data_IF_647913343245
#
_entry.id   IF_647913343245
#
_cell.length_a   1.000
_cell.length_b   1.000
_cell.length_c   1.000
_cell.angle_alpha   90.00
_cell.angle_beta   90.00
_cell.angle_gamma   90.00
#
_symmetry.space_group_name_H-M   'P 1'
#
loop_
_entity.id
_entity.type
_entity.pdbx_description
1 polymer ?
#
# COMPACT_ATOMS: atom_id res chain seq x y z
N UNK A 1 -33.58 -85.54 -15.19
CA UNK A 1 -33.28 -84.71 -14.11
C UNK A 1 -32.66 -83.09 -15.08
N UNK A 2 -33.27 -82.33 -14.71
CA UNK A 2 -33.58 -80.40 -15.21
C UNK A 2 -33.44 -79.84 -14.00
N UNK A 3 -31.59 -79.29 -14.80
CA UNK A 3 -31.03 -78.39 -13.62
C UNK A 3 -31.49 -77.15 -14.45
N UNK A 4 -32.22 -76.39 -13.71
CA UNK A 4 -32.63 -75.00 -13.74
C UNK A 4 -31.20 -74.06 -13.00
N UNK A 5 -31.08 -73.30 -13.46
CA UNK A 5 -29.88 -72.23 -13.45
C UNK A 5 -30.83 -71.05 -12.94
N UNK A 6 -30.89 -70.65 -11.68
CA UNK A 6 -31.24 -68.97 -11.37
C UNK A 6 -30.28 -68.66 -11.50
N UNK A 7 -30.08 -67.59 -12.83
CA UNK A 7 -29.20 -66.45 -12.99
C UNK A 7 -29.81 -65.10 -11.87
N UNK A 8 -29.48 -64.67 -11.19
CA UNK A 8 -29.72 -63.27 -9.95
C UNK A 8 -28.97 -62.11 -10.85
N UNK A 9 -29.34 -61.68 -11.47
CA UNK A 9 -29.35 -59.80 -12.19
C UNK A 9 -29.12 -58.83 -10.96
N UNK A 10 -28.11 -59.22 -10.16
CA UNK A 10 -27.84 -57.73 -9.40
C UNK A 10 -27.72 -56.64 -10.57
N UNK A 11 -28.64 -56.31 -10.24
CA UNK A 11 -28.55 -54.87 -10.89
C UNK A 11 -27.91 -53.91 -9.21
N UNK A 12 -26.60 -53.40 -10.09
CA UNK A 12 -26.55 -51.93 -8.93
C UNK A 12 -27.37 -51.12 -8.88
N UNK A 13 -27.82 -51.08 -7.96
CA UNK A 13 -28.89 -49.67 -7.23
C UNK A 13 -27.82 -48.68 -7.10
N UNK A 14 -27.70 -48.19 -8.20
CA UNK A 14 -26.53 -46.59 -8.20
C UNK A 14 -27.86 -45.55 -7.29
N UNK A 15 -27.97 -45.57 -6.17
CA UNK A 15 -28.60 -44.64 -5.34
C UNK A 15 -27.95 -43.00 -5.62
N UNK A 16 -28.28 -42.34 -6.88
CA UNK A 16 -27.56 -41.09 -7.15
C UNK A 16 -28.24 -40.07 -5.73
N UNK A 17 -27.19 -40.13 -5.00
CA UNK A 17 -27.44 -39.24 -4.03
C UNK A 17 -28.17 -37.76 -4.51
N UNK A 18 -29.14 -37.31 -4.29
CA UNK A 18 -29.78 -36.25 -4.95
C UNK A 18 -29.27 -35.10 -4.13
N UNK A 19 -28.26 -34.06 -4.36
CA UNK A 19 -27.54 -33.14 -3.51
C UNK A 19 -28.68 -32.26 -3.81
N UNK A 20 -29.30 -32.29 -2.30
CA UNK A 20 -30.35 -31.05 -2.00
C UNK A 20 -29.96 -29.78 -2.29
N UNK A 21 -30.43 -28.82 -3.71
CA UNK A 21 -30.05 -27.35 -3.89
C UNK A 21 -30.78 -26.64 -2.41
N UNK A 22 -30.12 -25.62 -1.79
CA UNK A 22 -30.26 -24.75 -0.91
C UNK A 22 -30.47 -23.33 -1.33
N UNK A 23 -30.55 -22.81 -2.84
CA UNK A 23 -30.74 -21.96 -3.08
C UNK A 23 -30.09 -21.61 -4.37
N UNK A 24 -30.04 -20.04 -4.96
CA UNK A 24 -29.29 -19.99 -6.31
C UNK A 24 -28.41 -18.52 -5.91
N UNK A 25 -27.55 -18.61 -7.19
CA UNK A 25 -26.58 -17.71 -7.06
C UNK A 25 -26.59 -16.65 -8.24
N UNK A 26 -26.69 -15.71 -8.21
CA UNK A 26 -27.70 -14.33 -9.75
C UNK A 26 -26.17 -13.51 -9.61
N UNK A 27 -25.63 -13.02 -10.67
CA UNK A 27 -24.79 -12.06 -11.36
C UNK A 27 -25.69 -10.71 -11.19
N UNK A 28 -26.72 -10.77 -11.79
CA UNK A 28 -27.39 -9.76 -11.91
C UNK A 28 -29.19 -9.81 -11.07
N UNK A 29 -29.44 -9.41 -9.91
CA UNK A 29 -30.42 -8.61 -9.19
C UNK A 29 -31.00 -7.47 -8.31
N UNK A 30 -32.14 -6.90 -8.16
CA UNK A 30 -32.84 -5.81 -7.76
C UNK A 30 -31.79 -5.61 -6.97
N UNK A 31 -31.42 -6.86 -5.81
CA UNK A 31 -30.74 -6.27 -4.75
C UNK A 31 -29.55 -5.56 -4.60
N UNK A 32 -29.09 -5.87 -5.78
CA UNK A 32 -27.52 -5.61 -6.16
C UNK A 32 -27.86 -3.68 -6.41
N UNK A 33 -28.45 -3.51 -6.97
CA UNK A 33 -28.81 -2.09 -7.65
C UNK A 33 -29.25 -1.79 -6.45
N UNK A 34 -30.09 -2.07 -5.30
CA UNK A 34 -30.01 -1.81 -4.14
C UNK A 34 -29.37 -1.27 -3.22
N UNK A 35 -28.15 -2.24 -3.30
CA UNK A 35 -26.61 -2.10 -3.04
C UNK A 35 -26.05 -0.71 -3.70
N UNK A 36 -25.77 -0.63 -4.54
CA UNK A 36 -25.42 0.57 -6.00
C UNK A 36 -25.92 1.95 -5.11
N UNK A 37 -27.03 2.10 -4.91
CA UNK A 37 -27.86 3.05 -4.98
C UNK A 37 -27.69 3.60 -3.14
N UNK A 38 -27.26 2.59 -1.96
CA UNK A 38 -26.61 2.59 -1.14
C UNK A 38 -25.34 3.19 -1.38
N UNK A 39 -24.38 2.64 -1.86
CA UNK A 39 -23.37 3.23 -1.79
C UNK A 39 -22.69 4.02 -2.47
N UNK A 40 -23.70 5.18 -3.55
CA UNK A 40 -23.76 5.82 -4.29
C UNK A 40 -24.44 6.85 -2.92
N UNK A 41 -25.33 6.83 -2.23
CA UNK A 41 -25.82 7.89 -1.35
C UNK A 41 -24.98 7.63 0.19
N UNK A 42 -24.17 6.80 0.17
CA UNK A 42 -23.35 7.06 1.36
C UNK A 42 -22.02 7.52 0.95
N UNK A 43 -21.46 7.54 -0.19
CA UNK A 43 -20.27 8.47 -0.30
C UNK A 43 -20.52 9.57 -0.95
N UNK A 44 -21.72 10.03 -1.21
CA UNK A 44 -22.35 11.09 -1.47
C UNK A 44 -22.42 12.21 -0.16
N UNK A 45 -23.14 11.11 1.09
CA UNK A 45 -23.48 12.57 2.02
C UNK A 45 -25.07 12.07 2.23
N UNK A 46 -25.28 11.39 0.89
CA UNK A 46 -26.85 11.95 1.64
C UNK A 46 -27.93 11.12 2.63
N UNK A 47 -27.61 11.44 3.46
CA UNK A 47 -28.47 10.51 4.70
C UNK A 47 -30.07 10.78 4.48
N UNK A 48 -30.76 11.13 3.73
CA UNK A 48 -32.06 11.15 3.53
C UNK A 48 -32.13 9.85 2.61
N UNK A 49 -31.99 10.05 1.49
CA UNK A 49 -32.02 8.83 0.26
C UNK A 49 -31.36 7.56 1.79
N UNK A 50 -30.70 7.18 2.21
CA UNK A 50 -30.21 6.19 2.97
C UNK A 50 -31.09 6.00 4.32
N UNK A 51 -31.83 6.90 5.03
CA UNK A 51 -32.94 6.07 5.81
C UNK A 51 -33.73 5.38 4.95
N UNK A 52 -34.18 5.63 3.39
CA UNK A 52 -34.94 5.01 2.50
C UNK A 52 -34.94 3.84 2.41
N UNK A 53 -33.18 3.55 2.16
CA UNK A 53 -32.94 2.21 1.62
C UNK A 53 -32.78 1.34 2.75
N UNK A 54 -32.59 1.91 3.94
CA UNK A 54 -32.70 0.50 5.10
C UNK A 54 -34.11 0.64 5.62
N UNK A 55 -34.30 -0.47 6.87
CA UNK A 55 -35.26 -0.78 8.00
C UNK A 55 -35.12 -0.41 8.90
N UNK A 56 -36.36 0.27 9.31
CA UNK A 56 -35.91 0.61 10.98
C UNK A 56 -35.14 -0.07 11.53
N UNK A 57 -35.17 -1.29 11.81
CA UNK A 57 -34.07 -2.21 12.67
C UNK A 57 -33.23 -2.53 11.87
N UNK A 58 -32.90 -2.31 11.76
CA UNK A 58 -31.74 -2.16 10.39
C UNK A 58 -30.57 -2.11 11.41
N UNK A 59 -29.30 -3.20 10.93
CA UNK A 59 -27.92 -3.42 11.90
C UNK A 59 -26.68 -3.63 11.33
N UNK A 60 -25.87 -3.09 11.72
CA UNK A 60 -24.28 -3.20 10.95
C UNK A 60 -23.27 -3.82 11.59
N UNK A 61 -21.98 -4.62 11.43
CA UNK A 61 -21.48 -5.65 12.09
C UNK A 61 -20.28 -5.32 11.78
N UNK A 62 -18.88 -4.69 12.83
CA UNK A 62 -17.52 -5.61 12.26
C UNK A 62 -17.75 -7.19 12.14
N UNK A 63 -16.98 -7.97 11.18
CA UNK A 63 -17.22 -8.92 10.30
C UNK A 63 -16.40 -9.49 11.00
N UNK A 64 -14.93 -8.87 11.40
CA UNK A 64 -13.75 -9.18 12.60
C UNK A 64 -13.98 -9.17 14.41
N UNK A 65 -15.27 -8.98 14.57
CA UNK A 65 -15.72 -8.79 15.66
C UNK A 65 -15.95 -10.09 16.10
N UNK A 66 -15.55 -10.68 17.23
CA UNK A 66 -15.87 -12.46 17.91
C UNK A 66 -17.43 -12.32 18.71
N UNK A 67 -17.86 -10.87 18.66
CA UNK A 67 -19.44 -10.97 19.51
C UNK A 67 -20.70 -10.21 18.70
N UNK A 68 -20.29 -11.14 17.28
CA UNK A 68 -21.18 -10.82 16.58
C UNK A 68 -22.48 -11.06 16.50
N UNK A 69 -23.13 -11.68 17.92
CA UNK A 69 -24.40 -11.94 17.60
C UNK A 69 -24.75 -11.30 18.87
N UNK A 70 -24.23 -10.37 19.54
CA UNK A 70 -24.53 -10.02 20.97
C UNK A 70 -25.24 -8.61 19.72
N UNK A 71 -26.28 -8.27 20.53
CA UNK A 71 -27.46 -6.74 20.28
C UNK A 71 -26.73 -5.50 19.56
N UNK A 72 -25.63 -5.70 19.99
CA UNK A 72 -24.39 -4.19 19.93
C UNK A 72 -24.21 -3.51 18.19
N UNK A 73 -24.86 -4.58 17.39
CA UNK A 73 -24.63 -3.77 16.21
C UNK A 73 -25.04 -2.45 15.86
N UNK A 74 -23.86 -1.64 15.19
CA UNK A 74 -24.40 -0.11 14.86
C UNK A 74 -26.04 -0.25 14.13
N UNK A 75 -27.13 0.82 14.86
CA UNK A 75 -28.28 1.11 14.34
C UNK A 75 -28.15 2.37 13.04
N UNK A 76 -29.66 2.42 12.86
CA UNK A 76 -29.87 3.43 11.57
C UNK A 76 -28.88 5.11 11.76
N UNK A 77 -29.04 5.67 13.40
CA UNK A 77 -28.41 6.94 13.58
C UNK A 77 -27.08 6.59 13.78
N UNK A 78 -26.53 5.72 14.13
CA UNK A 78 -25.04 5.24 14.25
C UNK A 78 -24.42 5.43 13.02
N UNK A 79 -25.28 5.04 11.41
CA UNK A 79 -24.60 4.57 10.13
C UNK A 79 -25.06 5.98 9.84
N UNK A 80 -25.57 6.88 10.04
CA UNK A 80 -25.76 8.29 9.61
C UNK A 80 -24.84 9.12 10.03
N UNK A 81 -24.67 9.26 11.39
CA UNK A 81 -23.26 10.00 11.80
C UNK A 81 -22.34 9.33 11.41
N UNK A 82 -22.06 7.97 11.10
CA UNK A 82 -20.38 7.25 10.27
C UNK A 82 -20.87 7.85 9.08
N UNK A 83 -21.81 8.02 8.41
CA UNK A 83 -21.92 8.47 7.02
C UNK A 83 -21.30 10.36 6.83
N UNK A 84 -22.06 11.06 7.72
CA UNK A 84 -21.73 12.27 7.80
C UNK A 84 -19.95 12.41 8.22
N UNK A 85 -19.73 11.67 9.32
CA UNK A 85 -18.52 11.60 9.57
C UNK A 85 -17.27 11.48 8.34
N UNK A 86 -17.36 10.63 7.42
CA UNK A 86 -16.27 10.20 6.44
C UNK A 86 -16.53 11.46 5.47
N UNK A 87 -17.85 12.03 5.41
CA UNK A 87 -18.07 12.62 3.91
C UNK A 87 -17.34 13.81 4.40
N UNK A 88 -17.44 14.81 5.32
CA UNK A 88 -16.81 15.37 6.50
C UNK A 88 -15.28 15.41 5.99
N UNK A 89 -14.77 14.03 6.71
CA UNK A 89 -13.61 14.23 6.56
C UNK A 89 -12.53 13.32 5.42
N UNK A 90 -13.27 13.04 4.21
CA UNK A 90 -13.02 12.58 3.25
C UNK A 90 -13.15 13.45 1.97
N UNK A 91 -12.06 13.63 1.30
CA UNK A 91 -11.94 14.10 -0.14
C UNK A 91 -12.33 12.84 -1.15
N UNK A 92 -12.84 13.03 -2.07
CA UNK A 92 -12.61 11.96 -3.31
C UNK A 92 -13.39 10.78 -2.41
N UNK A 93 -14.35 10.63 -1.74
CA UNK A 93 -14.72 9.32 -0.96
C UNK A 93 -15.50 8.72 -2.27
N UNK A 94 -14.84 7.49 -2.41
CA UNK A 94 -15.74 6.36 -3.14
C UNK A 94 -16.07 4.95 -2.75
N UNK A 95 -16.53 3.69 -2.99
CA UNK A 95 -16.94 2.95 -3.22
C UNK A 95 -16.80 2.19 -4.16
N UNK A 96 -15.81 1.23 -4.51
CA UNK A 96 -15.59 0.64 -6.37
C UNK A 96 -14.95 -1.16 -5.91
N UNK A 97 -15.96 -1.39 -7.12
CA UNK A 97 -15.32 -2.75 -6.69
C UNK A 97 -13.79 -3.40 -7.13
N UNK A 98 -13.42 -4.01 -6.31
CA UNK A 98 -12.12 -4.42 -6.66
C UNK A 98 -11.69 -5.87 -7.68
N UNK A 99 -10.82 -4.47 -8.58
CA UNK A 99 -10.81 -5.65 -9.85
C UNK A 99 -11.59 -5.77 -10.78
N UNK A 100 -11.32 -7.06 -10.92
CA UNK A 100 -12.74 -7.70 -11.84
C UNK A 100 -13.95 -8.41 -11.10
N UNK A 101 -14.20 -8.22 -9.74
CA UNK A 101 -14.99 -8.91 -8.54
C UNK A 101 -15.95 -7.56 -9.23
N UNK A 102 -17.08 -8.91 -9.00
CA UNK A 102 -18.71 -8.21 -8.88
C UNK A 102 -19.39 -9.00 -8.03
N UNK A 103 -20.48 -8.00 -7.68
CA UNK A 103 -21.57 -8.67 -6.23
C UNK A 103 -22.04 -9.55 -6.75
N UNK A 104 -22.00 -10.90 -5.89
CA UNK A 104 -23.34 -11.99 -5.93
C UNK A 104 -24.58 -11.76 -5.02
N UNK A 105 -25.93 -12.22 -5.65
CA UNK A 105 -26.79 -12.53 -4.24
C UNK A 105 -26.91 -13.48 -4.30
N UNK A 106 -27.35 -14.04 -3.43
CA UNK A 106 -27.54 -15.31 -2.76
C UNK A 106 -28.30 -15.52 -2.69
N UNK A 107 -29.87 -16.28 -2.99
CA UNK A 107 -30.80 -16.36 -2.94
C UNK A 107 -31.45 -17.51 -2.26
N UNK A 108 -31.65 -17.72 -0.96
CA UNK A 108 -31.82 -19.04 -0.16
C UNK A 108 -33.17 -19.21 0.02
N UNK A 109 -33.40 -20.68 0.53
CA UNK A 109 -34.55 -21.36 0.10
C UNK A 109 -35.26 -20.45 1.91
N UNK A 110 -36.48 -19.81 1.55
CA UNK A 110 -37.58 -19.19 2.17
C UNK A 110 -37.50 -17.55 1.85
N UNK A 111 -37.15 -17.43 0.85
CA UNK A 111 -37.15 -15.67 0.77
C UNK A 111 -35.52 -15.19 1.18
N UNK A 112 -34.89 -15.61 1.39
CA UNK A 112 -33.64 -15.11 2.45
C UNK A 112 -32.63 -14.77 0.92
N UNK A 113 -32.42 -12.93 0.88
CA UNK A 113 -31.78 -12.57 0.20
C UNK A 113 -30.05 -11.78 0.81
N UNK A 114 -29.02 -12.56 0.31
CA UNK A 114 -27.79 -12.06 0.37
C UNK A 114 -27.14 -11.64 -0.65
N UNK A 115 -26.35 -10.04 -0.46
CA UNK A 115 -25.78 -9.53 -1.45
C UNK A 115 -24.04 -9.71 -0.41
N UNK A 116 -23.53 -10.54 -1.48
CA UNK A 116 -22.20 -10.36 -1.28
C UNK A 116 -21.18 -9.03 -1.59
N UNK A 117 -20.63 -8.13 -1.39
CA UNK A 117 -19.43 -7.20 -2.49
C UNK A 117 -17.96 -7.41 -1.88
N UNK A 118 -17.15 -7.19 -2.77
CA UNK A 118 -15.64 -7.33 -2.71
C UNK A 118 -15.27 -5.92 -3.53
N UNK A 119 -15.27 -5.02 -2.85
CA UNK A 119 -14.84 -3.58 -3.07
C UNK A 119 -13.58 -2.89 -3.06
N UNK A 120 -13.04 -1.67 -3.01
CA UNK A 120 -12.23 -1.23 -2.03
C UNK A 120 -12.85 0.44 -1.53
N UNK A 121 -12.89 0.75 -0.22
CA UNK A 121 -13.20 2.15 -0.02
C UNK A 121 -11.92 2.74 -0.37
N UNK A 122 -12.17 3.88 -0.62
CA UNK A 122 -10.98 5.03 -0.88
C UNK A 122 -11.27 6.16 -0.89
N UNK A 123 -10.47 7.14 -0.30
CA UNK A 123 -10.47 8.62 -0.17
C UNK A 123 -8.69 9.58 0.46
N UNK A 124 -8.91 10.83 0.81
CA UNK A 124 -7.85 11.64 1.25
C UNK A 124 -8.22 12.13 2.38
N UNK A 125 -7.99 12.13 3.16
CA UNK A 125 -8.16 13.29 5.11
C UNK A 125 -7.85 14.05 4.30
N UNK A 126 -9.19 15.61 4.57
CA UNK A 126 -8.91 16.55 4.27
C UNK A 126 -8.02 17.68 5.03
N UNK A 127 -7.31 16.69 6.53
CA UNK A 127 -6.85 17.28 7.31
C UNK A 127 -5.36 17.31 7.27
N UNK A 128 -4.80 15.80 7.03
CA UNK A 128 -4.05 15.53 7.02
C UNK A 128 -3.32 15.07 5.38
N UNK A 129 -3.99 15.07 4.53
CA UNK A 129 -3.62 13.93 3.14
C UNK A 129 -3.84 12.59 3.31
N UNK A 130 -3.77 11.64 4.39
CA UNK A 130 -3.60 10.49 4.49
C UNK A 130 -4.79 9.78 3.79
N UNK A 131 -4.38 8.97 2.75
CA UNK A 131 -5.09 8.15 1.73
C UNK A 131 -5.01 6.86 2.45
N UNK A 132 -6.39 6.99 2.57
CA UNK A 132 -7.05 6.05 3.11
C UNK A 132 -7.83 4.98 1.67
N UNK A 133 -7.10 3.63 1.16
CA UNK A 133 -7.33 2.57 0.21
C UNK A 133 -7.13 1.05 0.68
N UNK A 134 -8.66 0.91 0.96
CA UNK A 134 -8.48 -0.64 1.95
C UNK A 134 -9.43 -1.31 0.98
N UNK A 135 -9.35 -3.06 0.94
CA UNK A 135 -10.22 -3.79 0.48
C UNK A 135 -11.70 -3.51 1.81
N UNK A 136 -12.87 -3.36 1.23
CA UNK A 136 -13.81 -2.96 2.17
C UNK A 136 -15.12 -4.23 1.54
N UNK A 137 -15.07 -5.38 1.79
CA UNK A 137 -15.51 -6.48 2.03
C UNK A 137 -17.35 -6.76 2.75
N UNK A 138 -18.64 -6.87 1.88
CA UNK A 138 -19.78 -6.98 2.39
C UNK A 138 -20.34 -7.73 2.46
N UNK A 139 -21.12 -8.60 3.48
CA UNK A 139 -22.22 -9.54 3.26
C UNK A 139 -23.55 -8.47 4.12
N UNK A 140 -24.83 -8.21 2.86
CA UNK A 140 -25.66 -7.37 3.02
C UNK A 140 -27.16 -8.03 2.89
N UNK A 141 -27.75 -8.46 4.23
CA UNK A 141 -28.54 -9.17 3.88
C UNK A 141 -30.11 -8.05 3.45
N UNK A 142 -30.85 -8.30 2.47
CA UNK A 142 -32.50 -7.57 2.43
C UNK A 142 -33.47 -8.37 3.49
N UNK A 143 -34.20 -7.41 3.89
CA UNK A 143 -35.94 -7.38 4.63
C UNK A 143 -36.27 -8.53 3.19
N UNK A 144 -37.49 -9.48 3.78
CA UNK A 144 -38.32 -10.10 2.98
C UNK A 144 -39.03 -9.67 1.56
N UNK A 145 -39.25 -8.67 1.56
CA UNK A 145 -39.89 -7.76 0.56
C UNK A 145 -38.85 -7.59 -0.59
N UNK A 146 -37.40 -7.75 -0.11
CA UNK A 146 -36.32 -7.43 -1.25
C UNK A 146 -35.65 -5.91 -1.38
N UNK A 147 -36.20 -5.09 -0.98
CA UNK A 147 -36.25 -3.52 -1.04
C UNK A 147 -35.90 -3.09 -0.36
N UNK A 148 -35.55 -3.31 0.96
CA UNK A 148 -34.28 -2.47 1.98
C UNK A 148 -33.78 -3.58 2.66
N UNK A 149 -32.27 -2.89 2.74
CA UNK A 149 -31.35 -3.35 3.32
C UNK A 149 -31.51 -3.52 5.10
N UNK A 150 -31.47 -4.79 5.83
CA UNK A 150 -31.50 -4.94 6.90
C UNK A 150 -30.49 -5.02 7.87
N UNK A 151 -29.51 -5.68 7.39
CA UNK A 151 -28.40 -6.12 7.99
C UNK A 151 -26.94 -5.91 6.90
N UNK A 152 -26.31 -5.32 7.19
CA UNK A 152 -24.73 -5.34 6.66
C UNK A 152 -23.43 -6.02 8.09
N UNK A 153 -22.47 -7.16 7.30
CA UNK A 153 -21.56 -7.22 7.95
C UNK A 153 -20.65 -6.45 7.38
N UNK A 154 -19.44 -5.97 7.75
CA UNK A 154 -18.50 -5.12 7.17
C UNK A 154 -17.35 -5.51 7.42
N UNK A 155 -16.30 -5.99 6.45
CA UNK A 155 -14.90 -6.51 6.73
C UNK A 155 -13.62 -5.44 5.98
N UNK A 156 -12.61 -4.82 6.81
CA UNK A 156 -11.96 -3.83 6.27
C UNK A 156 -10.35 -4.23 7.08
N UNK A 157 -9.42 -3.79 6.11
CA UNK A 157 -7.92 -4.10 7.09
C UNK A 157 -7.91 -3.09 8.38
N UNK A 158 -8.29 -3.91 9.19
CA UNK A 158 -7.84 -3.19 10.35
C UNK A 158 -6.25 -2.35 10.62
N UNK A 159 -5.51 -2.65 10.37
CA UNK A 159 -3.83 -2.22 10.43
C UNK A 159 -4.06 -0.77 9.49
N UNK A 160 -4.72 -0.94 8.27
CA UNK A 160 -4.96 0.22 7.62
C UNK A 160 -5.25 1.80 8.29
N UNK A 161 -6.21 0.96 8.65
CA UNK A 161 -7.47 2.30 9.71
C UNK A 161 -6.31 2.72 10.79
N UNK A 162 -6.04 2.03 11.96
CA UNK A 162 -4.76 2.02 12.40
C UNK A 162 -3.66 3.09 12.36
N UNK A 163 -3.16 3.21 10.81
CA UNK A 163 -1.86 3.70 10.41
C UNK A 163 -3.01 5.18 9.92
N UNK A 164 -4.18 4.80 10.06
CA UNK A 164 -4.56 6.50 9.21
C UNK A 164 -5.09 6.86 10.75
N UNK A 165 -5.52 6.53 11.82
CA UNK A 165 -5.58 6.59 13.43
C UNK A 165 -4.70 7.50 13.58
N UNK A 166 -3.69 6.61 13.81
CA UNK A 166 -1.90 7.34 14.02
C UNK A 166 -1.57 8.36 12.95
N UNK A 167 -1.78 8.93 11.87
CA UNK A 167 -1.73 9.91 11.20
C UNK A 167 -1.70 10.93 11.60
N UNK A 168 -2.59 11.44 12.58
CA UNK A 168 -2.84 12.47 13.39
C UNK A 168 -1.93 12.59 14.66
N UNK A 169 -1.18 12.01 14.82
CA UNK A 169 -0.39 11.88 16.46
C UNK A 169 1.13 12.31 15.99
N UNK A 170 1.52 12.89 16.58
CA UNK A 170 2.65 13.39 16.51
C UNK A 170 3.61 12.47 17.72
N UNK A 171 4.80 11.47 16.86
CA UNK A 171 5.76 10.75 17.05
C UNK A 171 7.10 10.98 17.23
N UNK A 172 7.99 11.27 18.04
CA UNK A 172 9.24 11.28 17.96
C UNK A 172 9.71 9.58 17.81
N UNK A 173 10.40 9.65 16.63
CA UNK A 173 10.56 8.40 15.54
C UNK A 173 12.30 8.66 16.03
N UNK A 174 12.80 9.32 16.83
CA UNK A 174 14.44 9.16 16.78
C UNK A 174 15.19 10.24 16.91
N UNK A 175 16.44 10.68 16.80
CA UNK A 175 17.55 11.53 16.70
C UNK A 175 18.07 12.08 15.33
N UNK A 176 18.29 13.57 15.48
CA UNK A 176 19.10 14.05 14.13
C UNK A 176 20.24 14.90 14.99
N UNK A 177 21.64 14.23 14.57
CA UNK A 177 22.71 14.39 14.82
C UNK A 177 23.67 15.61 13.44
N UNK A 178 23.76 16.67 13.75
CA UNK A 178 24.56 17.57 13.04
C UNK A 178 26.23 17.27 13.13
N UNK A 179 26.24 17.10 14.09
CA UNK A 179 27.78 17.05 14.46
C UNK A 179 27.93 14.99 14.95
N UNK A 180 29.02 14.15 14.18
CA UNK A 180 28.74 12.64 14.59
C UNK A 180 29.49 11.91 13.99
N UNK A 181 30.42 11.02 14.35
CA UNK A 181 31.71 10.39 13.88
C UNK A 181 31.36 9.65 12.14
N UNK A 182 29.96 9.86 12.52
CA UNK A 182 29.85 8.94 11.36
C UNK A 182 29.21 9.84 10.18
N UNK A 183 29.51 11.05 10.47
CA UNK A 183 29.46 12.16 9.41
C UNK A 183 30.33 12.18 8.15
N UNK A 184 31.60 11.77 9.04
CA UNK A 184 33.05 11.85 8.43
C UNK A 184 32.67 10.54 6.84
N UNK A 185 31.95 9.24 7.10
CA UNK A 185 32.12 8.62 6.17
C UNK A 185 31.73 9.13 4.89
N UNK A 186 30.97 9.99 4.71
CA UNK A 186 30.02 10.95 3.44
C UNK A 186 31.41 11.68 2.98
N UNK A 187 32.00 12.38 3.79
CA UNK A 187 33.16 13.58 3.75
C UNK A 187 34.26 13.04 3.34
N UNK A 188 34.74 11.69 3.89
CA UNK A 188 35.48 10.67 2.90
C UNK A 188 35.12 10.12 1.82
N UNK A 189 33.92 10.17 1.59
CA UNK A 189 33.99 9.45 0.21
C UNK A 189 34.00 10.46 -0.81
N UNK A 190 33.30 11.61 -0.57
CA UNK A 190 33.37 12.77 -1.23
C UNK A 190 34.85 13.41 -1.70
N UNK A 191 35.35 13.39 -0.69
CA UNK A 191 37.04 14.11 -0.61
C UNK A 191 37.76 12.96 -1.55
N UNK A 192 37.28 11.58 -1.47
CA UNK A 192 38.50 10.99 -2.49
C UNK A 192 37.30 10.82 -3.86
N UNK A 193 36.25 10.94 -3.76
CA UNK A 193 35.90 11.25 -5.30
C UNK A 193 36.34 12.69 -5.46
N UNK A 194 36.56 13.47 -5.37
CA UNK A 194 37.27 15.01 -5.68
C UNK A 194 38.66 14.86 -6.12
N UNK A 195 39.55 13.46 -5.13
CA UNK A 195 40.90 13.60 -5.59
C UNK A 195 41.22 13.04 -6.73
N UNK A 196 39.76 11.95 -7.35
CA UNK A 196 39.90 10.75 -8.13
C UNK A 196 40.35 9.51 -8.09
N UNK A 197 40.50 9.32 -6.27
CA UNK A 197 40.65 7.91 -5.89
C UNK A 197 39.40 6.68 -5.78
N UNK A 198 39.12 6.25 -6.64
CA UNK A 198 38.05 5.60 -7.06
C UNK A 198 37.75 4.46 -5.60
N UNK A 199 39.00 3.36 -5.74
CA UNK A 199 38.99 2.86 -4.88
C UNK A 199 38.77 3.18 -3.44
N UNK A 200 39.54 4.47 -2.74
CA UNK A 200 39.27 4.24 -1.61
C UNK A 200 37.53 5.45 -1.40
N UNK A 201 36.85 5.42 -2.31
CA UNK A 201 35.40 6.22 -2.07
C UNK A 201 34.86 5.18 -1.24
N UNK A 202 35.28 3.89 -1.39
CA UNK A 202 33.98 2.89 -0.83
C UNK A 202 35.03 2.18 0.16
N UNK A 203 35.88 2.76 0.86
CA UNK A 203 36.52 1.94 2.12
C UNK A 203 35.95 2.47 3.81
N UNK A 204 34.65 2.73 3.04
CA UNK A 204 33.35 2.81 4.64
C UNK A 204 32.47 1.69 4.07
N UNK A 205 32.79 1.28 2.48
CA UNK A 205 31.16 0.46 2.37
C UNK A 205 31.27 -1.21 2.88
N UNK A 206 30.41 -1.58 2.95
CA UNK A 206 29.88 -3.64 2.96
C UNK A 206 30.72 -3.88 1.74
N UNK A 207 31.39 -5.06 1.85
CA UNK A 207 31.20 -5.47 0.66
C UNK A 207 30.01 -5.99 -0.46
N UNK A 208 29.11 -6.32 -0.20
CA UNK A 208 27.64 -6.48 -0.63
C UNK A 208 27.00 -5.19 -0.71
N UNK A 209 27.10 -3.94 -0.32
CA UNK A 209 26.60 -2.90 -0.24
C UNK A 209 25.98 -2.66 -1.88
N UNK A 210 24.72 -2.37 -1.60
CA UNK A 210 23.80 -2.17 -3.06
C UNK A 210 23.61 -0.33 -3.28
N UNK A 211 24.23 0.07 -4.45
CA UNK A 211 24.12 1.10 -4.81
C UNK A 211 23.20 1.63 -5.59
N UNK A 212 22.35 2.60 -5.70
CA UNK A 212 21.33 3.08 -6.22
C UNK A 212 21.94 4.50 -6.98
N UNK A 213 21.33 4.62 -8.35
CA UNK A 213 21.11 5.64 -9.31
C UNK A 213 19.69 6.24 -9.14
N UNK A 214 19.42 7.29 -8.74
CA UNK A 214 17.57 7.83 -9.53
C UNK A 214 18.04 7.69 -11.29
N UNK A 215 18.76 7.52 -11.84
CA UNK A 215 19.08 7.18 -13.28
C UNK A 215 19.11 6.27 -13.91
N UNK A 216 18.84 5.31 -12.98
CA UNK A 216 18.38 3.95 -13.13
C UNK A 216 16.83 3.26 -12.87
N UNK A 217 16.65 2.37 -14.10
CA UNK A 217 15.17 1.73 -14.15
C UNK A 217 15.28 1.37 -12.23
N UNK A 218 13.68 1.58 -12.30
CA UNK A 218 13.27 1.46 -10.94
C UNK A 218 13.62 -0.14 -9.99
N UNK A 219 13.71 -0.12 -9.26
CA UNK A 219 14.33 -1.19 -8.59
C UNK A 219 15.65 -2.13 -8.81
N UNK A 220 16.52 -1.56 -9.80
CA UNK A 220 17.53 -1.41 -10.04
C UNK A 220 18.90 -1.30 -9.15
N UNK A 221 19.97 -1.90 -9.19
CA UNK A 221 21.06 -0.98 -8.26
C UNK A 221 22.32 -1.69 -8.23
N UNK A 222 23.55 -1.09 -8.15
CA UNK A 222 24.39 -1.31 -8.56
C UNK A 222 25.40 -2.09 -7.58
N UNK A 223 26.73 -3.08 -7.83
CA UNK A 223 27.64 -3.34 -6.53
C UNK A 223 28.91 -2.77 -6.92
N UNK A 224 29.78 -2.39 -5.78
CA UNK A 224 30.56 -1.79 -5.90
C UNK A 224 31.70 -1.47 -7.23
N UNK A 225 31.49 -2.68 -7.80
CA UNK A 225 32.58 -3.22 -8.92
C UNK A 225 31.95 -2.53 -9.92
N UNK A 226 30.57 -2.21 -9.97
CA UNK A 226 29.73 -1.87 -11.25
C UNK A 226 29.43 -0.39 -11.08
N UNK A 227 29.42 0.11 -9.85
CA UNK A 227 29.60 1.64 -9.58
C UNK A 227 31.18 2.26 -9.65
N UNK A 228 32.19 1.47 -9.38
CA UNK A 228 33.44 1.51 -9.99
C UNK A 228 34.06 1.97 -11.36
N UNK A 229 33.26 0.94 -12.15
CA UNK A 229 33.55 1.46 -13.32
C UNK A 229 32.62 2.17 -14.00
N UNK A 230 30.95 2.49 -13.50
CA UNK A 230 30.62 3.78 -14.10
C UNK A 230 31.53 4.96 -13.39
N UNK A 231 32.16 5.61 -12.11
CA UNK A 231 32.85 6.27 -11.85
C UNK A 231 34.31 6.42 -13.04
N UNK A 232 34.90 5.47 -12.99
CA UNK A 232 35.64 5.56 -14.12
C UNK A 232 35.45 6.23 -15.25
N UNK A 233 34.49 5.62 -16.20
CA UNK A 233 33.91 6.45 -17.48
C UNK A 233 33.53 7.84 -16.97
N UNK A 234 33.31 8.21 -15.47
CA UNK A 234 33.29 9.71 -15.28
C UNK A 234 34.25 10.27 -15.41
N UNK A 235 35.41 9.99 -14.68
CA UNK A 235 36.69 10.44 -14.55
C UNK A 235 37.35 10.23 -16.39
N UNK A 236 36.90 9.37 -16.89
CA UNK A 236 37.50 9.39 -18.49
C UNK A 236 36.82 10.84 -19.36
N UNK A 237 35.61 11.25 -18.60
CA UNK A 237 35.22 12.09 -19.80
C UNK A 237 35.39 13.65 -19.28
N UNK A 238 35.26 13.43 -18.05
CA UNK A 238 35.26 14.73 -16.86
C UNK A 238 36.65 14.71 -16.10
N UNK A 239 37.15 16.37 -15.69
CA UNK A 239 37.38 16.29 -14.72
C UNK A 239 36.68 17.02 -13.59
N UNK A 240 37.25 17.09 -12.53
CA UNK A 240 36.32 17.25 -10.88
C UNK A 240 37.10 18.45 -10.93
N UNK A 241 36.53 19.16 -10.81
CA UNK A 241 36.96 20.71 -10.47
C UNK A 241 37.29 20.98 -8.95
N UNK A 242 36.17 21.24 -8.51
CA UNK A 242 35.50 21.08 -7.37
C UNK A 242 34.14 20.10 -6.67
N UNK A 243 34.53 19.65 -5.27
CA UNK A 243 33.27 19.08 -5.00
C UNK A 243 33.25 20.11 -3.36
N UNK A 244 32.03 20.86 -3.17
CA UNK A 244 31.26 21.41 -1.96
C UNK A 244 30.50 20.91 -1.53
N UNK A 245 30.12 20.78 0.09
CA UNK A 245 28.99 20.78 0.48
C UNK A 245 27.98 22.13 0.60
N UNK A 246 26.80 21.58 0.10
CA UNK A 246 25.40 22.57 0.16
C UNK A 246 24.88 22.44 1.72
N UNK A 247 25.24 23.30 2.62
CA UNK A 247 24.68 23.05 3.86
C UNK A 247 25.37 22.16 4.88
N UNK A 248 24.90 21.14 5.51
CA UNK A 248 25.77 20.23 6.57
C UNK A 248 25.17 18.64 5.93
N UNK A 249 26.01 17.90 6.60
CA UNK A 249 25.17 16.61 6.61
C UNK A 249 24.31 15.79 8.00
N UNK A 250 23.66 15.50 7.48
CA UNK A 250 22.61 14.93 9.22
C UNK A 250 23.06 13.77 8.71
N UNK A 251 23.13 13.22 10.26
CA UNK A 251 22.98 11.78 10.57
C UNK A 251 21.55 11.77 11.37
N UNK A 252 20.52 10.56 10.99
CA UNK A 252 19.18 10.43 11.87
C UNK A 252 19.64 8.88 12.58
N UNK A 253 19.20 8.81 13.42
CA UNK A 253 19.33 8.01 14.45
C UNK A 253 17.68 7.19 14.39
N UNK A 254 16.94 6.26 14.18
CA UNK A 254 16.04 6.15 14.30
C UNK A 254 15.70 5.20 15.62
N UNK A 255 14.28 5.13 16.25
CA UNK A 255 14.10 4.20 17.43
C UNK A 255 13.92 3.13 17.59
N UNK A 256 13.53 2.39 16.08
CA UNK A 256 13.34 1.01 15.38
C UNK A 256 14.47 0.52 14.94
N UNK A 257 16.01 0.64 15.51
CA UNK A 257 17.13 -0.03 13.98
C UNK A 257 16.87 0.74 13.05
N UNK A 258 17.90 1.36 12.37
CA UNK A 258 18.19 2.50 11.22
C UNK A 258 18.79 3.65 11.66
N UNK A 259 20.23 3.79 10.68
CA UNK A 259 20.75 5.04 10.68
C UNK A 259 21.07 5.10 9.53
N UNK A 260 20.39 6.91 9.05
CA UNK A 260 20.27 6.99 8.13
C UNK A 260 21.40 8.33 7.75
N UNK A 261 22.24 8.70 6.83
CA UNK A 261 23.30 9.94 6.77
C UNK A 261 22.89 10.79 5.32
N UNK A 262 22.12 11.38 5.20
CA UNK A 262 22.09 12.44 4.29
C UNK A 262 22.98 13.62 4.05
N UNK A 263 23.22 13.83 3.02
CA UNK A 263 24.08 15.17 2.58
C UNK A 263 23.43 15.44 1.46
N UNK A 264 24.52 17.02 1.12
CA UNK A 264 24.07 17.97 -0.15
C UNK A 264 25.49 18.02 -1.02
N UNK A 265 25.51 17.92 -2.32
CA UNK A 265 27.00 18.82 -2.65
C UNK A 265 26.59 19.40 -3.99
N UNK A 266 27.40 20.24 -4.10
CA UNK A 266 27.64 20.80 -5.30
C UNK A 266 29.14 20.83 -6.02
N UNK A 267 29.18 19.98 -7.38
CA UNK A 267 30.05 19.64 -7.95
C UNK A 267 30.40 20.22 -8.84
N UNK A 268 31.47 20.89 -9.33
CA UNK A 268 31.67 21.46 -10.54
C UNK A 268 32.61 20.66 -11.40
N UNK A 269 32.44 20.24 -12.62
CA UNK A 269 33.18 18.77 -13.35
C UNK A 269 33.22 19.58 -14.65
N UNK A 270 34.68 19.41 -15.54
CA UNK A 270 35.07 20.10 -16.61
C UNK A 270 34.63 19.03 -17.59
N UNK A 271 34.17 19.16 -18.58
CA UNK A 271 34.62 18.06 -19.82
C UNK A 271 35.73 18.19 -20.53
N UNK A 272 36.60 17.27 -20.83
CA UNK A 272 37.41 16.90 -21.15
C UNK A 272 37.79 17.39 -22.36
N UNK A 273 37.15 17.44 -23.55
CA UNK A 273 36.71 17.43 -24.84
C UNK A 273 36.23 18.85 -25.05
N UNK A 274 35.07 19.00 -24.65
CA UNK A 274 34.17 20.67 -24.66
C UNK A 274 34.93 21.48 -24.35
N UNK A 275 35.85 21.52 -23.21
CA UNK A 275 36.63 22.22 -21.77
C UNK A 275 35.28 23.30 -21.25
N UNK A 276 33.70 22.83 -21.31
CA UNK A 276 32.99 23.40 -20.66
C UNK A 276 32.97 22.80 -19.11
N UNK A 277 32.07 23.85 -18.26
CA UNK A 277 32.03 23.72 -16.81
C UNK A 277 30.84 22.74 -16.97
N UNK A 278 30.30 21.95 -16.07
CA UNK A 278 28.69 21.82 -15.62
C UNK A 278 29.03 22.03 -14.18
N UNK A 279 27.88 22.38 -13.49
CA UNK A 279 27.20 21.85 -12.19
C UNK A 279 26.34 21.21 -12.08
N UNK A 280 26.70 20.13 -11.23
CA UNK A 280 25.64 19.13 -10.57
C UNK A 280 25.70 19.22 -9.20
N UNK A 281 24.43 19.32 -8.90
CA UNK A 281 23.40 18.95 -7.67
C UNK A 281 23.57 17.69 -7.13
N UNK A 282 24.08 17.12 -6.39
CA UNK A 282 24.16 15.82 -5.70
C UNK A 282 23.38 15.64 -4.41
N UNK A 283 22.70 15.04 -3.85
CA UNK A 283 21.87 14.04 -2.74
C UNK A 283 22.40 13.08 -2.74
N UNK A 284 23.01 12.40 -1.35
CA UNK A 284 23.33 11.27 -0.68
C UNK A 284 22.05 10.61 0.07
N UNK A 285 21.59 10.06 -0.42
CA UNK A 285 21.13 8.75 1.31
C UNK A 285 21.79 7.59 1.37
N UNK A 286 22.44 7.63 2.56
CA UNK A 286 23.68 6.05 3.04
C UNK A 286 22.65 5.34 3.82
N UNK A 287 21.99 4.49 3.93
CA UNK A 287 22.14 3.49 5.06
C UNK A 287 23.53 3.15 5.92
N UNK A 288 23.41 3.34 7.11
CA UNK A 288 24.77 2.57 8.02
C UNK A 288 23.98 1.61 8.66
N UNK A 289 25.08 0.50 8.99
CA UNK A 289 24.78 -0.28 10.07
C UNK A 289 25.48 0.32 11.38
N UNK A 290 25.26 -0.35 12.30
CA UNK A 290 25.58 -0.07 14.06
C UNK A 290 27.74 0.20 13.84
N UNK A 291 28.09 -0.10 13.00
CA UNK A 291 29.36 0.15 12.82
C UNK A 291 29.74 1.08 11.85
N UNK A 292 28.71 2.14 11.49
CA UNK A 292 29.04 2.93 10.44
C UNK A 292 29.34 3.02 8.99
N UNK A 293 29.41 1.81 9.17
CA UNK A 293 29.52 1.15 7.48
C UNK A 293 28.18 1.23 6.42
N UNK A 294 28.33 1.52 5.38
CA UNK A 294 27.17 1.74 4.37
C UNK A 294 26.84 0.77 3.92
N UNK A 295 25.70 0.25 3.88
CA UNK A 295 24.84 -1.57 3.75
C UNK A 295 24.42 -0.64 1.94
N UNK A 296 23.62 0.17 1.91
CA UNK A 296 22.87 1.09 0.78
C UNK A 296 23.56 2.15 0.55
N UNK A 297 23.76 3.00 -0.64
CA UNK A 297 23.19 4.61 -0.79
C UNK A 297 22.64 4.56 -1.91
N UNK A 298 21.62 6.17 -2.08
CA UNK A 298 20.99 6.14 -3.14
C UNK A 298 21.65 7.51 -3.19
N UNK A 299 21.73 8.02 -4.52
CA UNK A 299 22.52 8.81 -5.51
C UNK A 299 21.14 9.39 -6.34
N UNK A 300 20.89 10.95 -5.71
CA UNK A 300 20.17 11.75 -6.68
C UNK A 300 20.64 13.06 -7.13
N UNK A 301 20.94 12.77 -8.58
CA UNK A 301 21.08 14.15 -9.52
C UNK A 301 20.56 14.26 -10.84
N UNK A 302 20.67 14.99 -12.18
CA UNK A 302 20.31 15.01 -12.83
C UNK A 302 21.54 14.07 -13.82
N UNK A 303 21.32 13.28 -14.23
CA UNK A 303 22.14 12.29 -15.07
C UNK A 303 22.30 12.74 -16.28
N UNK A 304 21.22 13.74 -16.95
CA UNK A 304 21.47 14.51 -18.21
C UNK A 304 22.47 15.00 -18.70
N UNK A 305 23.24 16.02 -17.53
CA UNK A 305 23.75 16.72 -17.47
C UNK A 305 25.49 16.06 -18.11
N UNK A 306 25.31 14.91 -17.68
CA UNK A 306 26.51 14.05 -18.14
C UNK A 306 26.69 13.16 -19.09
N UNK A 307 25.79 13.58 -20.42
CA UNK A 307 25.43 13.06 -21.84
C UNK A 307 26.52 14.10 -22.63
#
# INVERSE_FOLDING_TARGET
MKNYILLLLFAPLFTIAQTKKNGTIYVEHPGIELVKEFDKAFTSGDVEKLKTLVTEDFRYYNGLSTNFYSNNGGNVNQLLNNVSYWNNKLDDFSIESRGSAYPDAFEFKGDVVWIYTYDILSGYDKENGFKIKTPYDRSILLNKEGNKIHRIIESFNQAHIEKYNNSFKTVENGKIYRDHPYIGVVRKMMAHFEQGNIDRMYDDYLPNARLFDINLPFGESMSIVEHKKTMQNLYDAFEVVSVNESGYPDLMQYNGDGISLISWWVIILKNKISKEEIKVYLHNDLTLNDEGKVMRSVDYYNGALLN
#
